data_IF_533566536415
#
_entry.id   IF_533566536415
#
_cell.length_a   1.000
_cell.length_b   1.000
_cell.length_c   1.000
_cell.angle_alpha   90.00
_cell.angle_beta   90.00
_cell.angle_gamma   90.00
#
_symmetry.space_group_name_H-M   'P 1'
#
loop_
_entity.id
_entity.type
_entity.pdbx_description
1 polymer ?
#
# COMPACT_ATOMS: atom_id res chain seq x y z
N UNK A 1 13.93 -8.40 -4.12
CA UNK A 1 13.55 -8.73 -3.08
C UNK A 1 12.07 -8.42 -2.24
N UNK A 2 11.52 -9.76 -2.23
CA UNK A 2 9.95 -9.52 -1.32
C UNK A 2 9.80 -9.07 -0.07
N UNK A 3 10.00 -7.40 0.75
CA UNK A 3 10.48 -7.77 2.27
C UNK A 3 8.71 -8.05 2.54
N UNK A 4 8.17 -9.07 3.12
CA UNK A 4 7.02 -9.45 3.50
C UNK A 4 7.03 -8.90 5.29
N UNK A 5 6.75 -7.66 4.94
CA UNK A 5 6.70 -6.49 6.33
C UNK A 5 5.39 -7.03 7.32
N UNK A 6 5.75 -7.93 8.25
CA UNK A 6 4.75 -7.85 9.48
C UNK A 6 4.02 -6.20 9.90
N UNK A 7 3.24 -5.83 8.59
CA UNK A 7 2.91 -5.03 8.90
C UNK A 7 1.19 -5.07 8.30
N UNK A 8 0.90 -5.88 7.98
CA UNK A 8 -0.74 -5.86 7.65
C UNK A 8 -0.60 -5.65 6.06
N UNK A 9 0.27 -5.24 5.53
CA UNK A 9 0.15 -5.66 3.72
C UNK A 9 2.23 -5.90 3.17
N UNK A 10 2.03 -5.79 1.99
CA UNK A 10 3.32 -6.01 1.66
C UNK A 10 3.68 -5.21 0.52
N UNK A 11 4.96 -5.19 0.63
CA UNK A 11 5.29 -3.53 -0.48
C UNK A 11 5.77 -4.13 -1.70
N UNK A 12 6.11 -4.53 -2.77
CA UNK A 12 6.28 -4.64 -3.83
C UNK A 12 7.15 -3.39 -4.96
N UNK A 13 8.40 -3.16 -4.75
CA UNK A 13 8.49 -1.85 -5.71
C UNK A 13 8.84 -2.78 -7.44
N UNK A 14 8.08 -1.37 -7.91
CA UNK A 14 8.59 -0.94 -9.46
C UNK A 14 9.79 -1.14 -10.23
N UNK A 15 10.11 0.17 -9.62
CA UNK A 15 11.54 0.30 -10.02
C UNK A 15 12.10 0.84 -8.65
N UNK A 16 13.77 0.94 -8.90
CA UNK A 16 14.64 1.33 -8.10
C UNK A 16 14.23 2.62 -6.65
N UNK A 17 13.78 3.68 -7.23
CA UNK A 17 13.35 5.08 -7.02
C UNK A 17 12.28 5.28 -6.91
N UNK A 18 11.22 4.64 -7.47
CA UNK A 18 10.02 5.43 -7.66
C UNK A 18 9.13 3.96 -7.69
N UNK A 19 7.95 4.39 -7.07
CA UNK A 19 6.62 3.19 -7.52
C UNK A 19 7.06 2.53 -6.25
N UNK A 20 5.39 1.76 -6.31
CA UNK A 20 5.10 0.45 -5.39
C UNK A 20 3.85 -0.47 -5.68
N UNK A 21 3.64 -1.47 -5.54
CA UNK A 21 2.22 -2.28 -5.63
C UNK A 21 2.39 -2.83 -4.23
N UNK A 22 1.42 -2.79 -3.40
CA UNK A 22 0.89 -2.72 -2.61
C UNK A 22 -0.15 -4.07 -2.15
N UNK A 23 0.02 -5.08 -1.78
CA UNK A 23 -0.70 -6.21 -1.62
C UNK A 23 -1.09 -6.77 0.11
N UNK A 24 -2.34 -7.16 0.21
CA UNK A 24 -3.14 -7.38 1.36
C UNK A 24 -3.62 -6.56 1.90
N UNK A 25 -3.73 -5.43 1.05
CA UNK A 25 -5.21 -4.41 1.53
C UNK A 25 -6.49 -4.52 1.27
N UNK A 26 -7.79 -4.43 2.19
CA UNK A 26 -8.81 -4.10 1.46
C UNK A 26 -8.94 -2.90 1.36
N UNK A 27 -9.18 -2.23 0.74
CA UNK A 27 -9.76 -0.66 1.01
C UNK A 27 -11.15 -0.33 0.94
N UNK A 28 -12.33 -1.64 0.56
CA UNK A 28 -13.27 -1.59 0.95
C UNK A 28 -13.81 -0.77 2.27
N UNK A 29 -12.56 -1.24 2.92
CA UNK A 29 -12.82 -1.37 4.73
C UNK A 29 -12.18 -0.40 5.24
N UNK A 30 -12.75 0.25 6.58
CA UNK A 30 -11.52 1.16 7.03
C UNK A 30 -10.77 0.90 7.45
N UNK A 31 -9.57 1.64 7.12
CA UNK A 31 -7.64 0.98 7.42
C UNK A 31 -7.49 1.82 9.09
N UNK A 32 -6.91 0.64 9.67
CA UNK A 32 -6.93 1.05 10.85
C UNK A 32 -5.86 2.26 10.82
N UNK A 33 -5.82 2.97 11.84
CA UNK A 33 -4.78 4.38 11.74
C UNK A 33 -2.79 3.86 12.05
N UNK A 34 -2.90 2.98 12.57
CA UNK A 34 -1.77 2.37 12.13
C UNK A 34 -1.04 2.01 11.11
N UNK A 35 -1.52 1.63 10.25
CA UNK A 35 -1.39 0.99 9.06
C UNK A 35 -1.49 2.21 8.32
N UNK A 36 -2.43 2.98 8.21
CA UNK A 36 -2.73 4.01 7.54
C UNK A 36 -0.91 5.19 7.71
N UNK A 37 -0.93 5.05 9.30
CA UNK A 37 0.45 5.51 8.88
C UNK A 37 1.66 5.54 8.60
N UNK A 38 1.85 4.04 8.56
CA UNK A 38 2.61 3.23 7.20
C UNK A 38 2.79 3.00 6.26
N UNK A 39 1.46 3.19 5.61
CA UNK A 39 1.39 3.94 4.15
C UNK A 39 1.58 4.74 3.82
N UNK A 40 1.41 5.49 4.72
CA UNK A 40 1.86 7.02 4.32
C UNK A 40 3.34 7.30 4.44
N UNK A 41 3.96 6.83 5.58
CA UNK A 41 5.88 6.43 5.32
C UNK A 41 6.11 6.03 3.84
N UNK A 42 5.65 4.98 3.35
CA UNK A 42 5.82 4.45 1.78
C UNK A 42 5.79 5.09 0.78
N UNK A 43 4.38 5.56 0.81
CA UNK A 43 3.85 6.78 -0.24
C UNK A 43 5.05 8.03 0.10
N UNK A 44 5.43 8.39 1.12
CA UNK A 44 6.56 9.61 0.94
C UNK A 44 7.60 9.35 0.62
N UNK A 45 8.37 7.97 0.81
CA UNK A 45 9.58 6.97 0.31
C UNK A 45 9.66 6.89 -1.31
N UNK A 46 8.38 5.84 -1.50
CA UNK A 46 8.00 5.71 -3.08
C UNK A 46 7.30 6.13 -3.74
N UNK A 47 6.85 7.28 -3.43
CA UNK A 47 6.14 8.45 -4.08
C UNK A 47 4.82 8.07 -4.60
N UNK A 48 4.82 7.14 -5.57
CA UNK A 48 3.53 6.52 -5.57
C UNK A 48 3.40 5.06 -5.49
N UNK A 49 2.15 4.52 -5.35
CA UNK A 49 1.42 3.62 -4.42
C UNK A 49 0.35 3.04 -5.59
N UNK A 50 0.15 1.93 -6.15
CA UNK A 50 -0.53 0.86 -6.75
C UNK A 50 -1.52 -0.14 -5.70
N UNK A 51 -2.54 -0.42 -5.80
CA UNK A 51 -3.52 -0.76 -5.16
C UNK A 51 -4.06 -1.95 -6.34
N UNK A 52 -3.68 -3.57 -6.37
CA UNK A 52 -3.95 -4.20 -7.03
C UNK A 52 -5.99 -4.89 -6.54
N UNK A 53 -6.26 -5.22 -7.57
CA UNK A 53 -7.88 -5.98 -7.51
C UNK A 53 -8.38 -5.16 -6.18
N UNK A 54 -8.91 -4.01 -6.49
CA UNK A 54 -9.56 -2.97 -5.76
C UNK A 54 -10.76 -3.02 -6.53
N UNK A 55 -12.19 -3.11 -5.93
CA UNK A 55 -13.55 -3.05 -6.61
C UNK A 55 -14.22 -2.26 -5.14
N UNK A 56 -14.15 -0.31 -5.82
CA UNK A 56 -14.78 0.66 -4.90
C UNK A 56 -16.26 0.88 -5.66
N UNK A 57 -17.23 1.55 -4.78
CA UNK A 57 -18.05 2.73 -5.19
C UNK A 57 -17.24 3.84 -5.23
N UNK A 58 -18.06 4.75 -5.70
CA UNK A 58 -17.17 5.74 -6.20
C UNK A 58 -17.07 7.17 -4.79
N UNK A 59 -17.75 6.65 -3.67
CA UNK A 59 -17.61 7.00 -2.78
C UNK A 59 -16.36 6.48 -1.61
N UNK A 60 -15.71 5.39 -2.32
CA UNK A 60 -15.06 4.69 -1.19
C UNK A 60 -13.11 5.14 -2.04
#
# INVERSE_FOLDING_TARGET
MSTVSKQGFVVKPISSLIGSVIHGLNLAKPIPAQTLKKLRAVWLDRKVLVFPVQTLTPQQ
#
